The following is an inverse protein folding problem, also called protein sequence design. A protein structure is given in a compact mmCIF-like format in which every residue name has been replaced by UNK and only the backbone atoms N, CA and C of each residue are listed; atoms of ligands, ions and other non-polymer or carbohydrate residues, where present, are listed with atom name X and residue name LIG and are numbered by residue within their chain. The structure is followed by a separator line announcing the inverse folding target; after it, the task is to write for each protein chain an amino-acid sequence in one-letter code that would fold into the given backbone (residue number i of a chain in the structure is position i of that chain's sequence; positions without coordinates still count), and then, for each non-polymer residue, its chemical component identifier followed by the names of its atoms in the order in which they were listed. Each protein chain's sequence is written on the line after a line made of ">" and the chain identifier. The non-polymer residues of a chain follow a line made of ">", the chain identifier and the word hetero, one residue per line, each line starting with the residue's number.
data_IF_429946659672
#
_entry.id   IF_429946659672
#
_cell.length_a   1.000
_cell.length_b   1.000
_cell.length_c   1.000
_cell.angle_alpha   90.00
_cell.angle_beta   90.00
_cell.angle_gamma   90.00
#
_symmetry.space_group_name_H-M   'P 1'
#
loop_
_entity.id
_entity.type
_entity.pdbx_description
1 polymer ?
#
# COMPACT_ATOMS: atom_id res chain seq x y z
N UNK A 1 7.37 25.77 -14.66
CA UNK A 1 6.36 25.38 -13.87
C UNK A 1 7.23 24.05 -13.36
N UNK A 2 8.07 24.22 -12.39
CA UNK A 2 7.99 22.82 -11.81
C UNK A 2 6.75 21.90 -11.72
N UNK A 3 7.39 20.28 -12.78
CA UNK A 3 6.07 19.27 -12.80
C UNK A 3 5.69 18.94 -11.34
N UNK A 4 4.21 19.05 -11.01
CA UNK A 4 4.05 18.69 -9.30
C UNK A 4 4.37 16.98 -8.94
N UNK A 5 4.88 16.33 -9.75
CA UNK A 5 5.46 15.29 -9.69
C UNK A 5 6.84 14.93 -9.86
N UNK A 6 8.05 15.96 -9.75
CA UNK A 6 9.18 15.51 -10.23
C UNK A 6 9.48 13.91 -9.82
N UNK A 7 10.30 13.47 -10.03
CA UNK A 7 10.62 12.02 -10.80
C UNK A 7 11.55 11.41 -9.56
N UNK A 8 12.40 12.67 -8.97
CA UNK A 8 12.88 12.28 -7.98
C UNK A 8 12.75 12.87 -6.57
N UNK A 9 11.82 13.72 -6.58
CA UNK A 9 10.86 13.88 -5.18
C UNK A 9 9.91 12.53 -4.80
N UNK A 10 9.60 11.92 -6.31
CA UNK A 10 8.61 10.73 -6.02
C UNK A 10 10.07 9.70 -5.82
N UNK A 11 11.01 9.28 -5.96
CA UNK A 11 12.03 8.57 -5.38
C UNK A 11 12.41 8.85 -3.98
N UNK A 12 12.70 9.75 -3.86
CA UNK A 12 12.63 10.29 -1.96
C UNK A 12 11.79 9.13 -1.00
N UNK A 13 10.16 10.11 -1.46
CA UNK A 13 9.23 9.44 -0.93
C UNK A 13 9.22 7.81 -1.05
N UNK A 14 9.20 7.42 -2.32
CA UNK A 14 9.37 5.71 -1.88
C UNK A 14 10.48 4.87 -1.41
N UNK A 15 12.00 6.00 -1.41
CA UNK A 15 12.84 5.01 -0.43
C UNK A 15 12.62 5.18 1.08
N UNK A 16 11.67 6.35 1.49
CA UNK A 16 11.08 6.67 2.62
C UNK A 16 9.95 5.60 3.12
N UNK A 17 9.38 5.69 2.19
CA UNK A 17 8.31 4.22 2.32
C UNK A 17 8.99 2.77 2.49
N UNK A 18 9.96 2.81 1.90
CA UNK A 18 10.34 1.63 2.30
C UNK A 18 11.37 1.34 3.61
N UNK A 19 11.86 2.00 4.18
CA UNK A 19 12.52 2.30 5.24
C UNK A 19 10.88 2.21 6.57
N UNK A 20 10.08 2.69 6.40
CA UNK A 20 9.08 2.57 6.80
C UNK A 20 8.26 1.77 7.41
N UNK A 21 8.16 1.08 5.76
CA UNK A 21 7.80 -0.56 5.75
C UNK A 21 8.27 -1.79 6.86
N UNK A 22 9.58 -1.57 6.68
CA UNK A 22 10.82 -2.80 6.13
C UNK A 22 10.51 -2.07 8.10
N UNK A 23 10.65 -1.21 8.87
CA UNK A 23 10.15 -0.79 10.09
C UNK A 23 8.85 -1.39 10.58
N UNK A 24 7.81 -1.14 10.31
CA UNK A 24 6.15 -1.55 10.58
C UNK A 24 6.42 -3.42 10.31
N UNK A 25 6.95 -3.84 9.55
CA UNK A 25 6.98 -5.31 9.52
C UNK A 25 7.81 -5.70 10.59
N UNK A 26 9.27 -5.36 11.36
CA UNK A 26 9.58 -5.40 12.56
C UNK A 26 9.04 -5.36 13.77
N UNK A 27 7.83 -4.17 13.85
CA UNK A 27 7.06 -3.60 14.59
C UNK A 27 6.47 -4.97 15.19
N UNK A 28 5.45 -5.77 13.77
CA UNK A 28 4.23 -6.96 13.58
C UNK A 28 5.24 -8.15 13.97
N UNK A 29 6.36 -8.50 13.42
CA UNK A 29 7.20 -9.40 13.67
C UNK A 29 7.37 -9.77 14.69
N UNK A 30 7.33 -8.92 16.12
CA UNK A 30 7.28 -9.05 17.64
C UNK A 30 6.04 -9.65 18.11
N UNK A 31 4.74 -9.84 17.83
CA UNK A 31 3.59 -10.61 17.94
C UNK A 31 3.91 -11.68 17.38
N UNK A 32 3.52 -13.13 18.38
CA UNK A 32 2.82 -14.22 17.20
C UNK A 32 1.48 -14.33 15.91
N UNK A 33 1.62 -15.28 15.56
CA UNK A 33 0.86 -15.07 14.38
C UNK A 33 -0.75 -14.51 15.04
N UNK A 34 -1.41 -14.77 16.30
CA UNK A 34 -2.61 -14.28 16.75
C UNK A 34 -3.55 -15.02 15.94
N UNK A 35 -3.78 -16.06 15.02
CA UNK A 35 -4.59 -16.52 14.07
C UNK A 35 -6.35 -15.95 14.59
N UNK A 36 -6.52 -16.32 15.69
CA UNK A 36 -7.78 -16.06 15.77
C UNK A 36 -8.48 -14.67 15.20
N UNK A 37 -7.47 -13.45 14.81
CA UNK A 37 -7.92 -12.09 14.94
C UNK A 37 -8.25 -11.78 13.25
N UNK A 38 -8.01 -12.86 12.42
CA UNK A 38 -7.98 -13.13 10.69
C UNK A 38 -9.67 -13.75 11.05
N UNK A 39 -10.37 -14.52 11.68
CA UNK A 39 -11.68 -15.21 11.82
C UNK A 39 -12.67 -14.66 12.16
N UNK A 40 -13.71 -14.26 11.06
CA UNK A 40 -14.92 -14.03 11.39
C UNK A 40 -15.18 -14.27 12.64
N UNK A 41 -16.02 -13.31 13.67
CA UNK A 41 -16.68 -14.00 14.65
C UNK A 41 -15.55 -14.45 15.87
N UNK A 42 -14.82 -15.12 15.55
CA UNK A 42 -13.31 -15.50 16.54
C UNK A 42 -13.23 -14.86 18.14
N UNK A 43 -13.49 -13.34 18.00
CA UNK A 43 -13.42 -12.30 18.66
C UNK A 43 -14.76 -11.41 18.91
N UNK A 44 -15.64 -11.22 19.46
CA UNK A 44 -16.96 -11.09 19.85
C UNK A 44 -16.36 -9.42 19.74
N UNK A 45 -17.03 -8.78 18.87
CA UNK A 45 -17.31 -7.10 19.11
C UNK A 45 -18.97 -6.99 18.74
N UNK A 46 -18.66 -6.17 20.38
CA UNK A 46 -19.79 -5.49 20.44
C UNK A 46 -21.05 -4.59 19.01
N UNK A 47 -21.83 -5.30 19.19
CA UNK A 47 -22.73 -4.63 17.37
C UNK A 47 -22.26 -4.91 16.11
N UNK A 48 -21.53 -5.87 15.78
CA UNK A 48 -20.82 -6.23 15.01
C UNK A 48 -20.96 -7.76 14.82
N UNK A 49 -21.61 -8.27 13.75
CA UNK A 49 -21.22 -9.87 13.71
C UNK A 49 -20.87 -9.85 12.24
N UNK A 50 -20.17 -11.15 11.47
CA UNK A 50 -19.75 -11.63 10.12
C UNK A 50 -18.29 -10.51 9.89
N UNK A 51 -17.53 -10.61 10.95
CA UNK A 51 -16.07 -9.82 10.96
C UNK A 51 -15.31 -10.26 11.85
N UNK A 52 -13.66 -10.05 11.22
CA UNK A 52 -12.72 -10.24 11.87
C UNK A 52 -11.94 -9.04 12.98
N UNK A 53 -11.39 -9.79 13.61
CA UNK A 53 -11.08 -8.24 14.53
C UNK A 53 -9.93 -7.38 13.98
N UNK A 54 -9.20 -8.25 12.59
CA UNK A 54 -8.20 -7.35 11.97
C UNK A 54 -9.03 -6.60 10.99
N UNK A 55 -10.44 -7.14 10.35
CA UNK A 55 -11.07 -6.16 9.30
C UNK A 55 -11.48 -4.90 10.12
N UNK A 56 -12.26 -5.21 11.41
CA UNK A 56 -12.79 -4.23 12.34
C UNK A 56 -11.59 -2.99 12.68
N UNK A 57 -10.39 -3.86 12.53
CA UNK A 57 -9.32 -2.64 13.15
C UNK A 57 -9.05 -1.69 12.31
N UNK A 58 -9.24 -2.53 10.73
CA UNK A 58 -8.63 -1.93 9.72
C UNK A 58 -9.74 -0.74 9.29
N UNK A 59 -10.75 -1.21 9.17
CA UNK A 59 -12.37 -0.15 8.75
C UNK A 59 -11.61 1.01 9.91
N UNK A 60 -11.80 0.91 11.03
CA UNK A 60 -11.41 2.12 12.20
C UNK A 60 -10.16 2.75 12.22
N UNK A 61 -9.42 2.24 12.13
CA UNK A 61 -7.89 2.44 11.32
C UNK A 61 -8.42 3.91 10.42
N UNK A 62 -8.93 3.44 9.14
CA UNK A 62 -9.27 4.67 7.98
C UNK A 62 -10.63 5.25 8.69
N UNK A 63 -11.41 4.79 9.40
CA UNK A 63 -11.72 6.07 9.95
C UNK A 63 -11.56 6.86 10.79
N UNK A 64 -10.24 6.53 11.28
CA UNK A 64 -9.54 7.45 11.85
C UNK A 64 -8.88 8.94 11.09
N UNK A 65 -8.35 7.99 9.92
CA UNK A 65 -8.13 9.35 8.82
C UNK A 65 -9.19 9.80 8.08
N UNK A 66 -10.35 9.06 7.44
CA UNK A 66 -11.06 9.89 7.67
C UNK A 66 -11.45 10.90 7.99
N UNK A 67 -11.63 11.13 9.52
CA UNK A 67 -11.85 11.96 10.46
C UNK A 67 -11.14 13.18 10.68
N UNK A 68 -9.65 12.88 10.01
CA UNK A 68 -8.98 13.88 9.60
C UNK A 68 -9.08 14.79 8.50
N UNK A 69 -9.98 14.24 7.36
CA UNK A 69 -10.18 14.64 6.64
C UNK A 69 -9.08 14.60 5.23
N UNK A 70 -8.58 13.27 5.39
CA UNK A 70 -7.31 12.51 4.54
C UNK A 70 -8.14 11.88 2.98
N UNK A 71 -8.93 11.74 3.15
CA UNK A 71 -10.06 11.32 1.77
C UNK A 71 -10.55 12.43 1.60
N UNK A 72 -10.77 13.31 1.77
CA UNK A 72 -11.23 14.94 0.94
C UNK A 72 -10.23 15.26 -0.05
N UNK A 73 -8.72 15.08 0.24
CA UNK A 73 -7.52 15.29 -0.93
C UNK A 73 -7.92 14.73 -2.17
N UNK A 74 -8.02 15.18 -3.25
CA UNK A 74 -8.32 13.83 -4.18
C UNK A 74 -7.30 12.70 -4.60
N UNK A 75 -6.25 13.26 -4.32
CA UNK A 75 -4.87 12.31 -4.49
C UNK A 75 -4.73 10.99 -3.78
N UNK A 76 -5.58 10.97 -2.64
CA UNK A 76 -5.41 10.34 -1.25
C UNK A 76 -6.37 9.19 -1.87
N UNK A 77 -6.59 7.59 -1.84
CA UNK A 77 -7.69 6.53 -1.73
C UNK A 77 -7.36 5.57 -0.67
N UNK A 78 -8.62 5.42 -0.14
CA UNK A 78 -9.32 4.53 0.38
C UNK A 78 -8.93 3.36 0.12
N UNK A 79 -9.10 2.27 1.23
CA UNK A 79 -8.59 0.92 0.83
C UNK A 79 -9.85 0.03 0.92
N UNK A 80 -11.01 0.24 2.34
CA UNK A 80 -11.75 -0.33 2.54
C UNK A 80 -13.13 0.96 2.16
N UNK A 81 -14.82 -0.02 2.19
CA UNK A 81 -15.76 1.00 1.78
C UNK A 81 -16.66 1.73 2.96
N UNK A 82 -15.18 1.98 3.87
CA UNK A 82 -16.04 3.05 4.86
C UNK A 82 -16.79 4.50 4.33
N UNK A 83 -17.80 4.46 5.02
CA UNK A 83 -18.35 5.83 4.41
C UNK A 83 -17.55 6.92 5.51
N UNK A 84 -17.21 7.73 4.86
CA UNK A 84 -16.36 9.13 5.54
C UNK A 84 -16.92 10.24 5.22
N UNK A 85 -17.10 10.95 6.68
CA UNK A 85 -17.30 12.48 6.92
C UNK A 85 -16.08 12.96 7.79
N UNK A 86 -15.82 14.07 8.02
CA UNK A 86 -14.57 14.67 8.38
C UNK A 86 -15.11 16.39 8.60
N UNK A 87 -15.29 16.09 10.10
CA UNK A 87 -16.09 17.32 10.65
C UNK A 87 -14.24 18.63 10.93
N UNK A 88 -13.22 18.21 10.28
CA UNK A 88 -12.26 19.20 10.07
C UNK A 88 -12.34 20.14 9.04
N UNK A 89 -12.44 20.93 8.75
CA UNK A 89 -12.17 22.43 7.82
C UNK A 89 -10.97 22.45 7.77
N UNK A 90 -10.24 22.08 6.45
CA UNK A 90 -8.80 23.17 6.09
C UNK A 90 -9.24 22.99 4.61
N UNK A 91 -7.98 23.43 3.73
CA UNK A 91 -8.08 23.96 2.33
C UNK A 91 -7.66 22.89 1.70
N UNK A 92 -7.79 22.37 0.49
CA UNK A 92 -7.53 21.41 -0.53
C UNK A 92 -7.25 21.76 -1.83
N UNK A 93 -5.92 21.42 -2.19
CA UNK A 93 -5.29 21.44 -3.48
C UNK A 93 -6.10 21.01 -4.39
N UNK A 94 -6.30 21.03 -5.64
CA UNK A 94 -6.93 20.03 -6.83
C UNK A 94 -5.99 19.29 -6.98
N UNK A 95 -6.78 18.44 -7.66
CA UNK A 95 -6.33 16.46 -8.27
C UNK A 95 -4.79 16.73 -8.38
N UNK A 96 -3.69 16.37 -8.75
CA UNK A 96 -2.53 16.17 -9.68
C UNK A 96 -2.42 15.14 -10.25
N UNK A 97 -3.10 13.98 -10.14
CA UNK A 97 -3.66 12.77 -11.04
C UNK A 97 -5.19 12.89 -11.72
N UNK A 98 -5.76 12.19 -12.77
CA UNK A 98 -7.19 11.76 -12.92
C UNK A 98 -7.48 10.92 -11.90
N UNK A 99 -8.85 11.15 -11.98
CA UNK A 99 -9.10 10.22 -10.68
C UNK A 99 -9.87 8.64 -11.21
N UNK A 100 -9.34 7.82 -10.84
CA UNK A 100 -9.77 6.59 -11.77
C UNK A 100 -9.75 5.43 -10.59
N UNK A 101 -10.82 4.47 -10.75
CA UNK A 101 -11.11 3.32 -9.44
C UNK A 101 -10.02 2.08 -10.08
N UNK A 102 -9.26 1.94 -9.24
CA UNK A 102 -8.60 0.42 -9.18
C UNK A 102 -8.37 0.10 -7.71
N UNK A 103 -9.82 -0.98 -8.18
CA UNK A 103 -9.66 -1.99 -6.74
C UNK A 103 -7.91 -2.90 -6.07
N UNK A 104 -7.85 -2.94 -4.92
CA UNK A 104 -6.34 -3.39 -4.59
C UNK A 104 -6.73 -4.17 -3.29
N UNK A 105 -7.62 -3.99 -2.54
CA UNK A 105 -8.19 -4.24 -1.17
C UNK A 105 -7.29 -5.97 -1.16
N UNK A 106 -8.33 -6.62 -1.68
CA UNK A 106 -8.44 -8.18 -1.68
C UNK A 106 -7.12 -8.77 -1.78
N UNK A 107 -6.46 -8.54 -2.96
CA UNK A 107 -5.26 -8.55 -3.34
C UNK A 107 -3.66 -8.23 -2.35
N UNK A 108 -3.79 -6.98 -1.55
CA UNK A 108 -3.23 -6.61 -0.65
C UNK A 108 -3.37 -7.86 0.31
N UNK A 109 -4.71 -7.87 1.06
CA UNK A 109 -5.22 -8.83 2.38
C UNK A 109 -4.71 -10.30 1.80
N UNK A 110 -4.80 -10.54 0.71
CA UNK A 110 -4.30 -11.87 0.37
C UNK A 110 -2.99 -11.91 0.59
N UNK A 111 -2.10 -11.28 0.36
CA UNK A 111 -1.05 -11.17 -0.11
C UNK A 111 0.08 -10.98 1.19
N UNK A 112 -0.34 -10.36 1.85
CA UNK A 112 -0.67 -10.29 3.41
C UNK A 112 -0.26 -10.84 4.45
N UNK A 113 -1.50 -11.96 4.61
CA UNK A 113 -2.03 -12.65 5.10
C UNK A 113 -1.12 -14.10 5.35
N UNK A 114 -0.59 -14.21 3.65
CA UNK A 114 -0.09 -15.22 3.34
C UNK A 114 1.74 -15.27 4.00
N UNK A 115 2.39 -13.87 3.58
CA UNK A 115 3.09 -13.02 3.90
C UNK A 115 3.71 -13.76 5.44
N UNK A 116 2.43 -13.08 6.19
CA UNK A 116 2.36 -12.94 7.67
C UNK A 116 2.72 -14.80 8.20
N UNK A 117 2.77 -15.56 7.64
CA UNK A 117 3.15 -17.21 8.21
C UNK A 117 4.87 -16.92 8.22
N UNK A 118 5.25 -16.20 7.17
CA UNK A 118 6.89 -16.85 7.29
C UNK A 118 7.51 -15.53 8.20
N UNK A 119 6.66 -13.92 8.72
CA UNK A 119 6.96 -13.00 9.29
C UNK A 119 6.77 -13.30 10.57
N UNK A 120 6.31 -14.34 11.11
CA UNK A 120 5.40 -14.27 12.63
C UNK A 120 5.81 -15.41 13.01
N UNK A 121 6.03 -15.61 14.35
CA UNK A 121 5.94 -17.06 14.82
C UNK A 121 4.46 -17.78 15.09
N UNK A 122 4.43 -18.82 14.73
CA UNK A 122 2.93 -19.24 14.64
C UNK A 122 2.84 -19.46 17.02
N UNK A 123 1.27 -19.08 16.38
CA UNK A 123 0.67 -19.10 18.47
C UNK A 123 -0.21 -18.01 18.16
N UNK A 124 -1.04 -18.05 19.24
CA UNK A 124 -1.95 -17.49 20.18
C UNK A 124 -1.35 -16.35 21.28
N UNK A 125 -1.53 -15.31 21.73
CA UNK A 125 -1.60 -14.65 22.33
C UNK A 125 -2.28 -13.54 22.67
N UNK A 126 -3.36 -13.62 23.26
CA UNK A 126 -4.73 -12.84 23.20
C UNK A 126 -4.67 -11.60 24.23
N UNK A 127 -3.31 -11.77 24.96
CA UNK A 127 -2.94 -10.27 25.72
C UNK A 127 -2.81 -9.35 24.46
N UNK A 128 -2.39 -9.79 23.31
CA UNK A 128 -1.60 -9.01 22.04
C UNK A 128 -2.46 -8.73 21.13
N UNK A 129 -3.66 -9.03 21.20
CA UNK A 129 -4.63 -8.97 20.01
C UNK A 129 -4.93 -7.56 19.47
N UNK A 130 -4.43 -6.72 20.39
CA UNK A 130 -4.97 -5.17 20.14
C UNK A 130 -3.68 -4.71 19.03
N UNK A 131 -2.72 -4.79 19.62
CA UNK A 131 -1.33 -4.47 19.19
C UNK A 131 -1.11 -5.12 17.89
N UNK A 132 -1.20 -6.47 17.80
CA UNK A 132 -1.23 -6.89 16.33
C UNK A 132 -2.57 -6.31 15.65
N UNK A 133 -3.60 -6.29 16.03
CA UNK A 133 -4.20 -5.82 14.58
C UNK A 133 -4.06 -3.98 14.16
N UNK A 134 -3.93 -3.34 14.47
CA UNK A 134 -2.92 -2.29 15.22
C UNK A 134 -1.90 -2.21 13.57
N UNK A 135 -0.82 -2.89 13.96
CA UNK A 135 -0.09 -3.13 13.34
C UNK A 135 0.17 -3.82 11.88
N UNK A 136 -1.37 -4.50 11.79
CA UNK A 136 -1.52 -4.66 10.44
C UNK A 136 -2.13 -4.11 9.48
N UNK A 137 -3.39 -3.12 10.32
CA UNK A 137 -4.02 -2.22 9.80
C UNK A 137 -3.01 -1.04 9.14
N UNK A 138 -1.98 -0.60 10.09
CA UNK A 138 -1.12 0.19 9.55
C UNK A 138 0.01 -0.34 8.56
N UNK A 139 0.24 -1.47 8.40
CA UNK A 139 1.27 -1.95 7.88
C UNK A 139 0.16 -2.37 6.33
N UNK A 140 -1.07 -2.79 6.04
CA UNK A 140 -1.93 -2.53 4.97
C UNK A 140 -1.89 -1.48 4.13
N UNK A 141 -2.45 -0.63 5.11
CA UNK A 141 -2.56 1.26 4.68
C UNK A 141 -1.05 1.88 3.86
N UNK A 142 0.05 1.32 4.84
CA UNK A 142 0.99 1.15 4.05
C UNK A 142 1.51 0.74 2.76
N UNK A 143 1.24 -0.49 2.65
CA UNK A 143 1.26 -1.19 1.77
C UNK A 143 0.62 -0.72 0.05
N UNK A 144 -1.03 -0.34 0.80
CA UNK A 144 -1.40 0.38 -0.14
C UNK A 144 -1.02 1.77 -0.50
N UNK A 145 -0.57 2.54 0.27
CA UNK A 145 -0.35 3.75 -0.36
C UNK A 145 0.78 4.10 -1.44
N UNK A 146 1.88 2.57 -0.91
CA UNK A 146 3.09 2.86 -1.57
C UNK A 146 2.89 2.20 -2.67
N UNK A 147 1.65 0.94 -3.25
CA UNK A 147 1.47 0.79 -4.28
C UNK A 147 0.41 1.77 -4.96
N UNK A 148 -0.02 2.62 -4.53
CA UNK A 148 -0.74 4.06 -5.20
C UNK A 148 0.17 4.95 -5.69
N UNK A 149 1.55 4.89 -4.98
CA UNK A 149 2.51 6.04 -5.60
C UNK A 149 2.76 5.61 -7.36
N UNK A 150 2.44 4.54 -8.16
CA UNK A 150 2.30 4.15 -9.22
C UNK A 150 1.77 5.11 -10.02
N UNK A 151 0.22 5.95 -9.81
CA UNK A 151 -0.46 6.49 -10.13
C UNK A 151 0.15 7.58 -10.56
N UNK A 152 1.54 8.25 -9.79
CA UNK A 152 2.09 9.64 -9.64
C UNK A 152 3.02 9.01 -10.80
N UNK A 153 3.64 8.14 -10.31
CA UNK A 153 5.02 8.21 -11.72
C UNK A 153 4.97 7.73 -12.72
N UNK A 154 3.54 7.12 -13.39
CA UNK A 154 2.94 6.88 -14.26
C UNK A 154 2.35 8.23 -14.70
N UNK A 155 1.40 9.31 -14.03
CA UNK A 155 1.18 9.98 -14.52
C UNK A 155 2.66 11.58 -14.99
N UNK A 156 3.56 11.39 -14.04
CA UNK A 156 5.21 11.82 -14.30
C UNK A 156 5.69 11.48 -15.61
N UNK A 157 5.70 10.37 -16.18
CA UNK A 157 6.43 9.45 -16.97
C UNK A 157 5.48 9.72 -18.26
N UNK A 158 4.52 9.83 -18.20
CA UNK A 158 2.70 10.27 -19.48
C UNK A 158 3.37 11.98 -19.28
N UNK A 159 3.60 12.91 -18.75
CA UNK A 159 3.37 14.45 -19.30
C UNK A 159 4.88 14.14 -19.83
N UNK A 160 6.45 13.67 -19.10
CA UNK A 160 7.58 13.79 -19.72
C UNK A 160 8.08 13.24 -21.18
N UNK A 161 7.19 12.15 -21.72
CA UNK A 161 7.32 11.26 -22.28
C UNK A 161 5.97 10.94 -23.43
N UNK A 162 5.98 11.57 -24.75
CA UNK A 162 4.96 11.58 -25.26
C UNK A 162 4.22 10.17 -25.92
N UNK A 163 5.58 9.41 -26.32
CA UNK A 163 5.60 8.20 -26.84
C UNK A 163 4.74 7.05 -25.73
N UNK A 164 4.53 7.33 -25.05
CA UNK A 164 3.75 6.57 -24.34
C UNK A 164 2.30 6.27 -25.09
N UNK A 165 1.79 7.84 -25.40
CA UNK A 165 0.44 7.22 -26.48
C UNK A 165 0.45 6.43 -27.39
N UNK A 166 1.38 5.70 -27.96
CA UNK A 166 1.41 4.94 -29.22
C UNK A 166 1.65 3.36 -28.53
N UNK A 167 1.88 3.12 -27.13
CA UNK A 167 2.01 2.04 -26.63
C UNK A 167 0.83 1.79 -25.51
N UNK A 168 0.16 2.55 -25.33
CA UNK A 168 -0.84 3.16 -23.76
C UNK A 168 -1.70 1.94 -23.71
N UNK A 169 -2.31 1.65 -25.14
CA UNK A 169 -3.06 0.31 -25.88
C UNK A 169 -2.64 -1.18 -25.59
N UNK A 170 -1.90 -0.96 -25.75
CA UNK A 170 -0.69 -2.19 -25.65
C UNK A 170 -0.21 -2.57 -23.62
N UNK A 171 -0.73 -3.42 -23.03
CA UNK A 171 -0.43 -3.73 -22.03
C UNK A 171 0.50 -4.10 -22.00
N UNK A 172 1.21 -5.29 -22.49
CA UNK A 172 2.82 -5.74 -22.64
C UNK A 172 3.85 -5.12 -23.00
N UNK A 173 3.18 -3.99 -24.20
CA UNK A 173 3.98 -3.04 -24.38
C UNK A 173 4.10 -1.89 -23.34
N UNK A 174 3.04 -1.53 -22.81
CA UNK A 174 3.81 -0.63 -21.40
C UNK A 174 4.57 -1.77 -20.65
N UNK A 175 3.79 -2.33 -20.34
CA UNK A 175 4.88 -3.37 -19.10
C UNK A 175 5.92 -3.07 -19.47
N UNK A 176 6.68 -3.45 -20.38
CA UNK A 176 8.05 -3.55 -21.10
C UNK A 176 8.61 -2.09 -21.10
N UNK A 177 8.05 -0.99 -21.49
CA UNK A 177 8.50 0.22 -21.41
C UNK A 177 8.56 0.44 -19.61
N UNK A 178 7.84 0.75 -19.00
CA UNK A 178 7.50 1.05 -17.95
C UNK A 178 8.56 0.17 -16.67
N UNK A 179 8.98 -0.94 -16.76
CA UNK A 179 10.14 -1.40 -15.67
C UNK A 179 11.41 -1.11 -16.18
N UNK A 180 11.75 -0.92 -15.05
CA UNK A 180 13.68 -0.61 -15.07
C UNK A 180 13.78 -1.83 -14.14
N UNK A 181 14.42 -2.80 -14.23
CA UNK A 181 15.07 -3.84 -13.79
C UNK A 181 16.40 -3.56 -13.19
N UNK A 182 16.65 -2.37 -13.48
CA UNK A 182 18.16 -2.07 -12.57
C UNK A 182 17.91 -1.73 -11.00
N UNK A 183 17.14 -0.58 -11.21
CA UNK A 183 16.05 0.55 -9.98
C UNK A 183 15.67 -0.56 -9.38
N UNK A 184 14.59 -1.61 -9.55
CA UNK A 184 13.59 -2.46 -8.93
C UNK A 184 14.70 -3.29 -8.08
N UNK A 185 15.96 -3.55 -9.05
CA UNK A 185 16.87 -4.33 -7.81
C UNK A 185 17.45 -3.43 -6.63
N UNK A 186 17.64 -2.59 -7.52
CA UNK A 186 17.86 -1.32 -5.93
C UNK A 186 17.34 -1.20 -5.20
N UNK A 187 15.64 -1.15 -5.01
CA UNK A 187 14.64 -0.95 -4.07
C UNK A 187 14.97 -1.84 -3.15
N UNK A 188 14.95 -3.40 -3.68
CA UNK A 188 15.10 -4.82 -3.36
C UNK A 188 16.27 -4.51 -2.53
N UNK A 189 17.81 -4.38 -2.96
CA UNK A 189 18.71 -4.66 -2.42
C UNK A 189 18.51 -3.50 -1.21
N UNK A 190 18.18 -2.62 -1.15
CA UNK A 190 18.12 -1.25 0.07
C UNK A 190 17.03 -1.80 1.10
N UNK A 191 16.15 -2.77 0.62
CA UNK A 191 14.75 -3.24 1.62
C UNK A 191 15.59 -4.44 2.54
N UNK A 192 16.48 -5.47 1.78
CA UNK A 192 16.91 -6.37 1.95
C UNK A 192 18.64 -5.98 3.28
N UNK A 193 19.02 -4.88 2.79
CA UNK A 193 19.99 -4.26 3.71
C UNK A 193 19.60 -3.34 5.33
N UNK A 194 17.93 -2.86 5.09
CA UNK A 194 17.39 -2.36 6.37
C UNK A 194 16.80 -3.65 7.17
N UNK A 195 16.24 -4.58 6.34
CA UNK A 195 15.83 -5.51 6.83
C UNK A 195 17.07 -6.35 8.39
N UNK A 196 18.24 -7.12 7.48
CA UNK A 196 19.40 -6.91 8.13
C UNK A 196 19.64 -6.10 9.30
N UNK A 197 19.79 -4.90 9.34
CA UNK A 197 19.61 -4.19 10.66
C UNK A 197 18.69 -4.12 11.58
N UNK A 198 17.65 -4.65 11.00
CA UNK A 198 16.45 -5.57 12.37
C UNK A 198 16.10 -6.37 12.76
N UNK A 199 17.38 -7.48 12.57
CA UNK A 199 17.23 -8.95 12.61
C UNK A 199 15.82 -9.04 11.93
N UNK A 200 15.73 -8.91 10.49
CA UNK A 200 14.36 -9.53 10.00
C UNK A 200 14.80 -10.69 8.97
N UNK A 201 14.09 -11.63 8.77
CA UNK A 201 14.66 -12.44 7.54
C UNK A 201 14.59 -11.86 6.44
N UNK A 202 15.46 -11.46 5.76
CA UNK A 202 15.75 -10.56 4.65
C UNK A 202 15.16 -11.42 3.26
N UNK A 203 14.74 -12.73 3.50
CA UNK A 203 14.13 -13.48 2.33
C UNK A 203 12.48 -13.03 2.12
N UNK A 204 12.06 -12.78 3.38
CA UNK A 204 10.36 -12.30 3.53
C UNK A 204 10.50 -11.30 3.09
N UNK A 205 11.11 -10.33 3.57
CA UNK A 205 11.23 -8.83 3.00
C UNK A 205 11.52 -8.96 1.58
N UNK A 206 12.17 -9.24 0.95
CA UNK A 206 12.50 -9.05 -0.36
C UNK A 206 11.11 -9.90 -1.13
N UNK A 207 10.60 -11.16 -1.09
CA UNK A 207 9.29 -11.02 -1.26
C UNK A 207 8.30 -10.42 -1.55
N UNK A 208 8.25 -9.89 -0.34
CA UNK A 208 7.46 -8.04 -0.05
C UNK A 208 7.51 -7.31 -0.86
N UNK A 209 9.09 -6.50 -0.98
CA UNK A 209 9.56 -5.81 -2.15
C UNK A 209 9.27 -6.55 -3.42
N UNK A 210 9.34 -7.52 -3.80
CA UNK A 210 9.09 -7.73 -5.08
C UNK A 210 7.95 -7.80 -5.53
N UNK A 211 6.51 -8.36 -4.96
CA UNK A 211 5.58 -8.25 -4.58
C UNK A 211 5.02 -6.70 -4.73
N UNK A 212 5.16 -5.90 -4.13
CA UNK A 212 5.52 -4.02 -4.02
C UNK A 212 5.57 -3.59 -5.72
N UNK A 213 6.88 -4.19 -5.77
CA UNK A 213 7.50 -3.62 -7.16
C UNK A 213 6.36 -3.61 -8.52
N UNK A 214 6.01 -5.28 -8.22
CA UNK A 214 5.16 -5.34 -9.56
C UNK A 214 3.43 -5.11 -9.18
N UNK A 215 2.94 -4.85 -8.15
CA UNK A 215 2.06 -4.05 -7.86
C UNK A 215 1.85 -2.49 -8.42
N UNK A 216 3.00 -2.01 -7.99
CA UNK A 216 3.24 -0.58 -8.37
C UNK A 216 2.75 -0.56 -9.75
N UNK A 217 3.89 -1.61 -10.70
CA UNK A 217 3.89 -1.31 -12.34
C UNK A 217 2.04 -1.87 -13.02
N UNK A 218 1.96 -2.54 -12.25
CA UNK A 218 0.52 -2.95 -12.38
C UNK A 218 -0.46 -2.09 -12.53
N UNK A 219 -0.51 -0.72 -11.18
CA UNK A 219 -1.23 0.48 -10.56
C UNK A 219 -0.59 1.41 -11.88
N UNK A 220 0.50 1.63 -12.30
CA UNK A 220 1.03 1.98 -13.65
C UNK A 220 0.24 2.20 -14.76
N UNK A 221 0.16 0.76 -15.14
CA UNK A 221 -0.36 0.53 -16.39
C UNK A 221 -1.94 0.47 -16.69
N UNK A 222 -2.28 0.25 -15.45
CA UNK A 222 -4.08 0.57 -15.28
C UNK A 222 -4.47 2.10 -15.37
N UNK A 223 -3.50 2.92 -14.35
CA UNK A 223 -4.01 3.96 -13.93
C UNK A 223 -3.84 5.01 -15.64
N UNK A 224 -2.61 4.29 -16.61
CA UNK A 224 -2.38 4.88 -17.76
C UNK A 224 -3.92 4.38 -18.88
N UNK A 225 -4.01 3.52 -18.86
CA UNK A 225 -5.18 3.03 -19.17
C UNK A 225 -6.44 3.54 -19.31
N UNK A 226 -6.93 3.75 -18.18
CA UNK A 226 -7.92 4.16 -17.50
C UNK A 226 -8.40 5.65 -17.20
N UNK A 227 -7.24 6.86 -17.56
CA UNK A 227 -6.70 7.73 -17.52
C UNK A 227 -6.59 8.16 -18.86
N UNK A 228 -6.63 7.46 -20.43
CA UNK A 228 -6.92 8.00 -21.36
C UNK A 228 -8.49 7.95 -22.00
N UNK A 229 -9.15 7.34 -21.17
CA UNK A 229 -10.44 6.90 -21.57
C UNK A 229 -11.55 7.95 -20.40
N UNK A 230 -10.91 8.76 -19.94
CA UNK A 230 -11.02 9.76 -18.81
C UNK A 230 -11.39 11.20 -19.23
#
# INVERSE_FOLDING_TARGET
>A
MHSKHDLNDLRTKINQMTERIVSRLKDRSRYVLNGAVYRCDAIPIEGRTGVSFFEFALEQFEQYHASLGRYKFPDQHRLTNISFHSPVQRWFPPSSIKQVDIELKDEIISFYTIMLKDLCREGEDPTTYGETVYCDADLIVLLHERINMGRFIAESKFQTDPSFNTVVENRDALRTRLRKPKREQTVINNARKISLNYDLNPDVVERCFRWLITKTLEVEIDYLQLAKGS
#
